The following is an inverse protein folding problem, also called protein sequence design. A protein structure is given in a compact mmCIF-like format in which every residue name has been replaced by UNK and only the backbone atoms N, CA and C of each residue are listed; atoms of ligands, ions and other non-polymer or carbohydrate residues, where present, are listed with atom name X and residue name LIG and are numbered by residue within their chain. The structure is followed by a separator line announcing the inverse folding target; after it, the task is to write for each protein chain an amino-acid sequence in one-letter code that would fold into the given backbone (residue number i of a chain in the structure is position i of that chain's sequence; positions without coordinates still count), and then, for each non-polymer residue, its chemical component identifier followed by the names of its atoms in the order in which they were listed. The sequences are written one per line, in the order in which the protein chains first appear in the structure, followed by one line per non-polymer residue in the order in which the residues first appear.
data_IF_143136015023
#
_entry.id   IF_143136015023
#
_cell.length_a   1.000
_cell.length_b   1.000
_cell.length_c   1.000
_cell.angle_alpha   90.00
_cell.angle_beta   90.00
_cell.angle_gamma   90.00
#
_symmetry.space_group_name_H-M   'P 1'
#
loop_
_entity.id
_entity.type
_entity.pdbx_description
1 polymer ?
#
# COMPACT_ATOMS: atom_id res chain seq x y z
N UNK A 1 -14.66 -22.15 -10.73
CA UNK A 1 -15.12 -21.37 -9.66
C UNK A 1 -14.37 -20.87 -8.34
N UNK A 2 -14.61 -21.84 -7.54
CA UNK A 2 -14.04 -21.46 -5.90
C UNK A 2 -12.50 -21.04 -5.67
N UNK A 3 -11.81 -21.97 -6.39
CA UNK A 3 -10.41 -22.16 -7.37
C UNK A 3 -10.27 -20.80 -7.35
N UNK A 4 -10.75 -20.72 -8.75
CA UNK A 4 -10.53 -19.39 -9.36
C UNK A 4 -10.74 -17.68 -8.66
N UNK A 5 -11.59 -17.70 -7.25
CA UNK A 5 -11.77 -16.74 -6.46
C UNK A 5 -10.73 -16.98 -5.78
N UNK A 6 -10.36 -18.10 -5.30
CA UNK A 6 -9.16 -18.04 -4.21
C UNK A 6 -7.93 -17.77 -5.05
N UNK A 7 -7.45 -17.75 -6.02
CA UNK A 7 -6.68 -16.90 -6.95
C UNK A 7 -6.77 -15.46 -7.07
N UNK A 8 -8.02 -15.43 -7.20
CA UNK A 8 -8.30 -13.78 -7.32
C UNK A 8 -7.44 -13.10 -6.03
N UNK A 9 -7.82 -13.56 -5.19
CA UNK A 9 -7.87 -13.11 -3.75
C UNK A 9 -6.45 -13.20 -3.07
N UNK A 10 -5.48 -14.11 -3.31
CA UNK A 10 -4.04 -14.52 -3.33
C UNK A 10 -3.53 -13.30 -4.28
N UNK A 11 -4.28 -13.22 -5.42
CA UNK A 11 -3.25 -12.15 -6.87
C UNK A 11 -3.57 -10.22 -6.08
N UNK A 12 -4.57 -10.38 -5.85
CA UNK A 12 -4.88 -8.86 -5.43
C UNK A 12 -4.10 -8.77 -3.08
N UNK A 13 -4.05 -10.09 -2.45
CA UNK A 13 -3.91 -9.85 -1.21
C UNK A 13 -2.37 -8.89 -1.40
N UNK A 14 -1.06 -8.65 -1.99
CA UNK A 14 -0.69 -7.82 -1.56
C UNK A 14 -0.80 -5.92 -1.91
N UNK A 15 -1.61 -6.06 -2.80
CA UNK A 15 -2.14 -4.67 -2.79
C UNK A 15 -3.14 -4.31 -1.63
N UNK A 16 -3.72 -5.42 -1.33
CA UNK A 16 -4.25 -5.24 0.34
C UNK A 16 -3.59 -5.07 1.29
N UNK A 17 -2.37 -5.56 1.47
CA UNK A 17 -1.02 -5.60 2.70
C UNK A 17 -0.84 -4.06 2.19
N UNK A 18 -0.55 -3.86 1.17
CA UNK A 18 0.29 -2.29 0.90
C UNK A 18 -0.59 -1.41 1.72
N UNK A 19 -1.76 -1.44 1.37
CA UNK A 19 -2.78 -0.01 1.61
C UNK A 19 -3.14 -0.17 3.02
N UNK A 20 -2.95 -1.30 3.67
CA UNK A 20 -3.43 -1.10 4.97
C UNK A 20 -2.48 -1.03 6.28
N UNK A 21 -1.10 -1.37 5.61
CA UNK A 21 0.03 -1.52 6.63
C UNK A 21 0.15 -0.11 6.85
N UNK A 22 0.46 1.25 5.60
CA UNK A 22 0.39 2.36 6.09
C UNK A 22 -0.71 3.17 7.72
N UNK A 23 -1.41 2.41 7.65
CA UNK A 23 -2.36 2.81 9.16
C UNK A 23 -1.66 2.74 10.16
N UNK A 24 -0.90 1.54 10.28
CA UNK A 24 -0.18 1.31 11.79
C UNK A 24 0.93 2.03 11.50
N UNK A 25 1.72 1.82 11.04
CA UNK A 25 3.25 2.12 10.04
C UNK A 25 3.53 3.69 9.50
N UNK A 26 2.37 4.31 9.41
CA UNK A 26 2.73 5.55 8.59
C UNK A 26 2.60 6.66 9.57
N UNK A 27 2.40 7.97 8.97
CA UNK A 27 3.19 9.58 9.60
C UNK A 27 3.56 10.18 9.25
N UNK A 28 4.69 10.93 10.19
CA UNK A 28 5.69 11.43 9.78
C UNK A 28 5.37 12.41 8.72
N UNK A 29 6.72 12.74 8.16
CA UNK A 29 7.25 13.69 6.35
C UNK A 29 5.61 13.42 5.36
N UNK A 30 5.21 13.98 4.90
CA UNK A 30 4.13 14.06 3.86
C UNK A 30 4.61 13.84 2.84
N UNK A 31 4.23 12.85 2.25
CA UNK A 31 4.61 12.26 0.76
C UNK A 31 4.91 13.86 -0.68
N UNK A 32 3.94 14.82 -0.28
CA UNK A 32 3.54 15.91 -1.28
C UNK A 32 4.54 17.22 -0.85
N UNK A 33 5.12 16.68 0.74
CA UNK A 33 6.36 18.16 1.58
C UNK A 33 5.66 19.29 1.35
N UNK A 34 3.75 19.27 1.98
CA UNK A 34 3.34 20.29 2.08
C UNK A 34 2.73 20.97 1.10
N UNK A 35 3.18 20.27 -0.34
CA UNK A 35 3.06 20.95 -1.06
C UNK A 35 1.30 21.18 -1.30
N UNK A 36 0.54 22.16 -2.30
CA UNK A 36 -1.02 22.50 -2.52
C UNK A 36 -0.87 22.62 -4.36
N UNK A 37 -2.21 22.23 -4.75
CA UNK A 37 -2.05 21.90 -5.62
C UNK A 37 -3.52 23.55 -6.05
N UNK A 38 -3.42 23.86 -7.45
CA UNK A 38 -3.95 25.04 -7.89
C UNK A 38 -5.37 25.09 -7.18
N UNK A 39 -6.12 24.36 -6.74
CA UNK A 39 -7.55 24.67 -5.56
C UNK A 39 -7.15 25.40 -4.39
N UNK A 40 -5.86 25.18 -3.72
CA UNK A 40 -5.87 25.34 -2.56
C UNK A 40 -5.53 23.99 -1.48
N UNK A 41 -5.95 22.77 -1.94
CA UNK A 41 -5.64 21.93 -1.32
C UNK A 41 -4.90 20.73 -1.10
N UNK A 42 -4.09 19.94 -0.48
CA UNK A 42 -3.29 19.33 -0.66
C UNK A 42 -3.13 18.13 -1.69
N UNK A 43 -1.99 17.73 -2.31
CA UNK A 43 -1.80 17.29 -3.52
C UNK A 43 -1.88 15.88 -3.53
N UNK A 44 -1.46 15.29 -2.30
CA UNK A 44 -2.38 13.94 -1.53
C UNK A 44 -2.79 13.95 -0.61
N UNK A 45 -2.92 14.79 0.46
CA UNK A 45 -3.86 14.85 1.57
C UNK A 45 -2.63 14.12 2.41
N UNK A 46 -3.13 14.70 4.06
CA UNK A 46 -2.04 14.62 5.27
C UNK A 46 -1.96 13.30 5.65
N UNK A 47 -2.93 12.13 5.25
CA UNK A 47 -2.90 10.69 5.34
C UNK A 47 -1.66 10.19 4.93
N UNK A 48 -0.80 10.69 3.06
CA UNK A 48 -0.28 10.23 2.47
C UNK A 48 1.39 10.54 3.07
N UNK A 49 1.98 9.63 4.00
CA UNK A 49 3.22 9.88 4.39
C UNK A 49 4.40 8.84 3.47
N UNK A 50 5.82 9.64 3.86
CA UNK A 50 6.75 8.64 3.15
C UNK A 50 6.89 7.52 4.06
N UNK A 51 6.56 7.50 5.23
CA UNK A 51 6.84 6.43 6.47
C UNK A 51 5.98 5.48 5.73
N UNK A 52 4.71 5.99 5.48
CA UNK A 52 3.16 5.22 4.99
C UNK A 52 3.55 4.64 3.86
N UNK A 53 4.57 4.84 3.11
CA UNK A 53 4.42 4.87 1.39
C UNK A 53 5.46 3.72 1.31
N UNK A 54 6.23 3.87 1.86
CA UNK A 54 7.73 3.07 2.06
C UNK A 54 7.28 1.52 2.51
N UNK A 55 6.46 1.87 3.75
CA UNK A 55 5.94 0.23 4.45
C UNK A 55 4.80 -0.51 4.08
N UNK A 56 4.21 0.56 3.29
CA UNK A 56 3.27 -0.21 2.50
C UNK A 56 4.10 -1.34 1.02
N UNK A 57 5.00 -0.32 0.49
CA UNK A 57 5.90 -1.00 -0.51
C UNK A 57 6.49 -2.16 -0.17
N UNK A 58 7.06 -1.96 1.29
CA UNK A 58 7.41 -3.31 1.47
C UNK A 58 7.25 -4.55 1.87
N UNK A 59 5.78 -3.88 2.67
CA UNK A 59 4.96 -5.12 3.10
C UNK A 59 4.21 -5.39 2.09
N UNK A 60 3.42 -5.05 1.01
CA UNK A 60 3.30 -5.77 -0.08
C UNK A 60 4.35 -6.49 -0.96
N UNK A 61 5.24 -5.94 -1.03
CA UNK A 61 6.66 -6.71 -2.12
C UNK A 61 6.53 -8.34 -0.99
N UNK A 62 6.76 -7.99 0.07
CA UNK A 62 7.18 -9.04 0.95
C UNK A 62 5.95 -10.12 0.96
N UNK A 63 5.15 -9.99 1.08
CA UNK A 63 3.44 -10.77 0.87
C UNK A 63 3.80 -11.25 -0.41
N UNK A 64 4.04 -10.16 -1.31
CA UNK A 64 4.29 -10.82 -3.12
C UNK A 64 5.06 -11.90 -3.55
N UNK A 65 6.16 -11.74 -2.69
CA UNK A 65 7.28 -12.99 -2.88
C UNK A 65 7.01 -14.46 -1.84
N UNK A 66 6.41 -13.99 -0.89
CA UNK A 66 5.70 -14.83 -0.18
C UNK A 66 4.71 -15.49 -1.19
N UNK A 67 3.80 -15.58 -1.87
CA UNK A 67 3.20 -15.87 -2.54
C UNK A 67 3.93 -16.28 -3.94
N UNK A 68 4.43 -15.54 -4.44
CA UNK A 68 5.00 -15.81 -5.80
C UNK A 68 6.35 -17.18 -5.57
N UNK A 69 6.70 -17.00 -4.08
CA UNK A 69 7.67 -18.79 -4.05
C UNK A 69 6.67 -20.11 -3.27
N UNK A 70 5.95 -19.67 -2.65
CA UNK A 70 5.27 -20.46 -1.47
C UNK A 70 3.69 -20.96 -1.82
N UNK A 71 2.87 -20.10 -2.63
CA UNK A 71 1.75 -20.62 -2.88
C UNK A 71 1.09 -20.23 -4.54
N UNK A 72 0.42 -21.17 -5.40
CA UNK A 72 0.43 -21.45 -6.57
C UNK A 72 -0.25 -20.59 -6.87
#
# INVERSE_FOLDING_TARGET
MVLDILQLILFILPAYVANAVPVLLGGGAYLDLGKNWNDGGRIFGDGKTIRGFISGVVAGMLVGIVIAFYLP
#
